data_IF_802545948203
#
_entry.id   IF_802545948203
#
_cell.length_a   1.000
_cell.length_b   1.000
_cell.length_c   1.000
_cell.angle_alpha   90.00
_cell.angle_beta   90.00
_cell.angle_gamma   90.00
#
_symmetry.space_group_name_H-M   'P 1'
#
loop_
_entity.id
_entity.type
_entity.pdbx_description
1 polymer ?
#
# COMPACT_ATOMS: atom_id res chain seq x y z
N UNK A 1 13.48 20.19 -2.51
CA UNK A 1 14.34 19.26 -1.94
C UNK A 1 14.01 18.00 -2.66
N UNK A 2 14.30 17.10 -3.36
CA UNK A 2 14.78 15.60 -4.18
C UNK A 2 14.78 14.59 -2.69
N UNK A 3 14.73 14.48 -1.48
CA UNK A 3 15.60 14.06 -0.74
C UNK A 3 14.55 12.64 -0.14
N UNK A 4 13.44 12.49 -0.99
CA UNK A 4 12.98 11.01 -1.10
C UNK A 4 12.19 10.57 -2.05
N UNK A 5 12.42 9.30 -2.70
CA UNK A 5 12.40 8.35 -3.44
C UNK A 5 10.62 8.35 -2.98
N UNK A 6 9.76 7.73 -4.03
CA UNK A 6 8.06 8.14 -3.92
C UNK A 6 8.14 7.07 -5.05
N UNK A 7 6.77 6.26 -4.11
CA UNK A 7 6.04 4.68 -4.77
C UNK A 7 4.65 5.24 -3.99
N UNK A 8 3.31 4.97 -5.31
CA UNK A 8 2.14 4.42 -5.13
C UNK A 8 1.28 3.26 -5.22
N UNK A 9 1.19 2.22 -4.42
CA UNK A 9 0.76 1.37 -4.83
C UNK A 9 -0.94 1.12 -4.55
N UNK A 10 -1.36 0.35 -5.25
CA UNK A 10 -3.04 0.21 -4.85
C UNK A 10 -3.16 -1.72 -4.56
N UNK A 11 -3.79 -1.78 -3.66
CA UNK A 11 -4.34 -3.35 -3.34
C UNK A 11 -6.37 -3.16 -3.23
N UNK A 12 -6.80 -4.25 -3.58
CA UNK A 12 -8.36 -4.25 -3.11
C UNK A 12 -8.54 -5.19 -1.64
N UNK A 13 -8.69 -5.13 -0.56
CA UNK A 13 -9.41 -6.15 0.10
C UNK A 13 -10.88 -5.26 0.54
N UNK A 14 -11.09 -6.52 1.47
CA UNK A 14 -12.19 -6.52 2.19
C UNK A 14 -12.85 -5.27 3.23
N UNK A 15 -14.15 -4.42 2.88
CA UNK A 15 -13.93 -3.12 3.43
C UNK A 15 -14.10 -3.86 5.25
N UNK A 16 -14.44 -4.74 5.74
CA UNK A 16 -14.39 -5.21 7.51
C UNK A 16 -12.78 -5.22 7.63
N UNK A 17 -12.10 -5.53 7.13
CA UNK A 17 -10.40 -5.28 7.25
C UNK A 17 -9.85 -4.21 6.77
N UNK A 18 -10.56 -3.29 5.93
CA UNK A 18 -9.45 -2.25 5.45
C UNK A 18 -8.72 -1.61 6.46
N UNK A 19 -9.22 -1.11 7.66
CA UNK A 19 -8.69 -0.41 8.57
C UNK A 19 -7.59 -0.98 9.45
N UNK A 20 -7.61 -2.57 9.65
CA UNK A 20 -6.89 -3.21 9.73
C UNK A 20 -5.72 -3.56 9.15
N UNK A 21 -5.23 -3.65 7.84
CA UNK A 21 -4.66 -3.40 6.91
C UNK A 21 -4.20 -2.00 6.41
N UNK A 22 -4.40 -1.09 7.08
CA UNK A 22 -4.00 0.10 7.00
C UNK A 22 -2.89 0.14 7.87
N UNK A 23 -3.68 0.17 9.14
CA UNK A 23 -2.70 -0.10 10.59
C UNK A 23 -1.23 -0.96 10.66
N UNK A 24 -1.50 -2.03 10.11
CA UNK A 24 -0.66 -2.85 9.98
C UNK A 24 0.48 -2.65 8.95
N UNK A 25 0.47 -2.06 7.87
CA UNK A 25 0.91 -1.38 6.92
C UNK A 25 2.01 -0.31 7.03
N UNK A 26 1.22 0.69 7.97
CA UNK A 26 2.19 1.81 8.67
C UNK A 26 2.62 1.60 9.98
N UNK A 27 2.56 0.61 10.93
CA UNK A 27 3.58 0.08 11.20
C UNK A 27 4.66 -0.53 11.07
N UNK A 28 4.35 -1.59 9.66
CA UNK A 28 5.21 -2.12 9.53
C UNK A 28 6.91 -1.14 8.95
N UNK A 29 5.96 -0.30 7.96
CA UNK A 29 6.95 0.91 7.87
C UNK A 29 7.12 2.26 8.81
N UNK A 30 6.82 1.77 9.86
CA UNK A 30 7.38 3.03 11.31
C UNK A 30 8.74 2.94 11.81
N UNK A 31 9.43 3.88 11.87
CA UNK A 31 10.30 3.75 12.52
C UNK A 31 10.31 3.26 14.06
N UNK A 32 9.09 3.58 14.48
CA UNK A 32 8.55 3.00 15.99
C UNK A 32 7.63 1.63 15.91
N UNK A 33 8.08 0.86 14.82
CA UNK A 33 6.86 -0.14 14.43
C UNK A 33 7.05 -1.39 14.85
N UNK A 34 5.90 -2.33 13.81
CA UNK A 34 6.33 -3.84 14.38
C UNK A 34 7.35 -4.54 14.06
N UNK A 35 8.73 -3.95 13.33
CA UNK A 35 9.61 -4.72 13.04
C UNK A 35 10.85 -4.07 14.16
N UNK A 36 11.46 -5.43 14.24
CA UNK A 36 12.98 -5.38 14.88
C UNK A 36 13.78 -4.45 14.37
N UNK A 37 13.91 -3.85 13.43
CA UNK A 37 15.11 -2.77 12.38
C UNK A 37 13.88 -2.28 11.32
N UNK A 38 13.60 -1.28 11.65
CA UNK A 38 12.92 -0.08 10.54
C UNK A 38 13.91 -0.21 8.71
N UNK A 39 13.04 -0.49 7.73
CA UNK A 39 13.09 -0.51 6.43
C UNK A 39 13.98 1.03 6.16
N UNK A 40 13.77 1.55 6.81
CA UNK A 40 13.75 3.54 6.24
C UNK A 40 12.73 3.50 4.97
N UNK A 41 11.65 3.13 5.25
CA UNK A 41 10.89 3.47 4.68
C UNK A 41 9.20 4.45 5.30
N UNK A 42 8.49 4.86 5.58
CA UNK A 42 7.34 5.50 5.31
C UNK A 42 6.26 4.85 4.73
N UNK A 43 5.16 4.63 5.17
CA UNK A 43 3.71 4.51 4.68
C UNK A 43 2.91 4.95 5.05
N UNK A 44 1.98 5.52 4.01
CA UNK A 44 0.94 6.09 4.77
C UNK A 44 -0.38 5.72 3.29
N UNK A 45 -1.54 5.03 4.21
CA UNK A 45 -2.65 4.75 3.41
C UNK A 45 -4.18 4.93 3.42
N UNK A 46 -4.41 5.32 2.10
CA UNK A 46 -5.87 5.71 2.09
C UNK A 46 -6.73 4.36 2.08
N UNK A 47 -7.87 4.94 2.82
CA UNK A 47 -8.97 3.64 2.83
C UNK A 47 -9.58 4.46 1.19
N UNK A 48 -9.72 4.13 0.04
CA UNK A 48 -10.80 4.56 -0.91
C UNK A 48 -12.53 4.07 -0.34
N UNK A 49 -13.24 4.80 -1.60
CA UNK A 49 -14.41 4.15 -1.71
C UNK A 49 -14.84 3.00 -1.65
N UNK A 50 -15.65 2.15 -0.99
CA UNK A 50 -16.28 1.24 -1.32
C UNK A 50 -17.04 1.21 -2.80
N UNK A 51 -16.46 0.07 -3.74
CA UNK A 51 -16.91 -0.85 -4.71
C UNK A 51 -17.31 -1.78 -4.47
N UNK A 52 -18.87 -1.66 -5.00
CA UNK A 52 -19.91 -2.57 -5.04
C UNK A 52 -19.25 -3.48 -6.16
N UNK A 53 -19.13 -5.02 -6.42
CA UNK A 53 -19.05 -5.78 -7.50
C UNK A 53 -20.51 -6.51 -7.69
N UNK A 54 -20.69 -6.13 -9.28
CA UNK A 54 -21.98 -6.62 -9.34
C UNK A 54 -21.74 -7.79 -10.49
N UNK A 55 -22.35 -9.25 -10.37
CA UNK A 55 -22.33 -9.96 -12.11
C UNK A 55 -23.76 -10.25 -11.73
N UNK A 56 -24.19 -10.25 -12.95
CA UNK A 56 -25.66 -10.34 -13.40
C UNK A 56 -26.49 -9.34 -13.23
N UNK A 57 -26.20 -8.07 -12.63
CA UNK A 57 -26.94 -7.19 -12.10
C UNK A 57 -26.86 -7.50 -10.50
N UNK A 58 -26.74 -8.10 -9.97
CA UNK A 58 -27.04 -8.78 -8.79
C UNK A 58 -24.88 -8.41 -7.47
N UNK A 59 -25.31 -8.12 -6.65
CA UNK A 59 -24.02 -8.11 -5.90
C UNK A 59 -23.40 -9.31 -5.72
N UNK A 60 -21.86 -9.62 -6.13
CA UNK A 60 -21.46 -10.65 -5.69
C UNK A 60 -20.45 -10.99 -5.09
N UNK A 61 -19.96 -9.75 -4.62
CA UNK A 61 -18.69 -9.75 -3.65
C UNK A 61 -18.88 -8.86 -2.12
N UNK A 62 -18.18 -9.12 -1.90
CA UNK A 62 -17.93 -8.80 -0.39
C UNK A 62 -17.47 -7.45 -0.37
N UNK A 63 -18.26 -6.34 -0.24
CA UNK A 63 -17.67 -4.60 -0.44
C UNK A 63 -16.53 -5.08 -0.04
N UNK A 64 -15.62 -4.65 -1.15
CA UNK A 64 -14.10 -4.37 -0.94
C UNK A 64 -13.96 -2.79 -1.40
N UNK A 65 -12.51 -2.00 -0.66
CA UNK A 65 -12.36 -0.73 -0.58
C UNK A 65 -10.66 -1.22 -1.68
N UNK A 66 -10.76 0.03 -2.19
CA UNK A 66 -8.99 -0.16 -2.58
C UNK A 66 -8.46 0.46 -1.58
N UNK A 67 -7.11 0.16 -1.22
CA UNK A 67 -6.07 0.76 -0.56
C UNK A 67 -4.87 1.02 -1.14
N UNK A 68 -5.07 2.51 -1.22
CA UNK A 68 -3.68 3.39 -1.85
C UNK A 68 -2.47 3.53 -1.35
N UNK A 69 -1.29 2.85 -1.32
CA UNK A 69 -0.61 2.52 -0.48
C UNK A 69 0.87 3.53 -0.70
N UNK A 70 0.60 4.86 -0.35
CA UNK A 70 1.98 5.72 -0.33
C UNK A 70 2.86 5.90 0.04
N UNK A 71 4.32 5.11 -0.68
CA UNK A 71 5.31 4.82 0.48
C UNK A 71 6.30 5.94 0.03
N UNK A 72 7.63 6.14 1.04
CA UNK A 72 8.62 7.39 0.58
C UNK A 72 9.89 6.97 1.63
N UNK A 73 10.72 7.07 0.74
CA UNK A 73 12.43 6.62 1.15
C UNK A 73 13.29 7.49 1.15
N UNK A 74 14.09 7.66 2.03
CA UNK A 74 15.21 8.44 1.57
C UNK A 74 16.37 7.77 0.81
N UNK A 75 16.30 6.54 0.76
CA UNK A 75 17.36 5.62 -0.37
C UNK A 75 16.75 4.81 -1.44
N UNK A 76 16.34 4.93 -2.81
CA UNK A 76 15.93 4.45 -3.81
C UNK A 76 16.33 2.51 -3.89
N UNK A 77 17.17 2.01 -3.17
CA UNK A 77 17.49 0.49 -2.88
C UNK A 77 16.21 0.38 -2.03
N UNK A 78 15.94 0.65 -0.72
CA UNK A 78 15.13 0.27 -0.16
C UNK A 78 13.55 0.70 -0.30
N UNK A 79 12.97 1.35 -1.17
CA UNK A 79 11.72 1.72 -1.84
C UNK A 79 11.84 0.68 -2.79
N UNK A 80 13.01 0.60 -3.62
CA UNK A 80 12.73 -0.39 -4.93
C UNK A 80 12.74 -2.28 -4.42
N UNK A 81 13.00 -2.66 -3.56
CA UNK A 81 13.04 -3.55 -2.11
C UNK A 81 11.66 -4.01 -1.74
N UNK A 82 10.95 -2.75 -0.85
CA UNK A 82 9.72 -2.70 -0.59
C UNK A 82 8.05 -2.72 -2.00
N UNK A 83 8.79 -1.57 -2.43
CA UNK A 83 7.39 -2.15 -4.04
C UNK A 83 7.78 -3.64 -4.48
N UNK A 84 9.00 -4.44 -5.00
CA UNK A 84 8.41 -5.60 -5.16
C UNK A 84 8.04 -6.45 -4.42
N UNK A 85 8.37 -6.40 -2.95
CA UNK A 85 7.29 -7.13 -1.67
C UNK A 85 6.34 -6.61 -1.82
N UNK A 86 5.73 -5.96 -2.16
CA UNK A 86 4.42 -5.31 -2.46
C UNK A 86 3.57 -5.93 -3.65
N UNK A 87 4.43 -6.03 -4.67
CA UNK A 87 3.82 -6.87 -5.85
C UNK A 87 3.85 -8.16 -6.29
N UNK A 88 5.00 -8.94 -5.30
CA UNK A 88 4.39 -10.22 -4.53
C UNK A 88 3.58 -10.64 -3.85
N UNK A 89 3.33 -9.98 -2.98
CA UNK A 89 1.63 -9.89 -2.26
C UNK A 89 0.15 -9.59 -3.08
N UNK A 90 0.85 -8.81 -3.94
CA UNK A 90 -0.87 -8.78 -4.94
C UNK A 90 -0.86 -7.05 -5.55
N UNK A 91 -0.26 -6.47 -4.62
CA UNK A 91 -0.01 -5.01 -5.21
C UNK A 91 -0.25 -4.37 -6.04
N UNK A 92 -0.64 -3.73 -7.10
CA UNK A 92 0.10 -2.97 -8.33
C UNK A 92 0.59 -1.69 -8.24
N UNK A 93 1.26 -1.42 -8.83
CA UNK A 93 2.01 -0.07 -8.64
C UNK A 93 1.52 1.08 -9.72
N UNK A 94 0.83 2.22 -9.15
CA UNK A 94 0.36 3.15 -9.59
C UNK A 94 0.96 4.05 -10.26
N UNK A 95 2.08 4.28 -9.81
CA UNK A 95 3.22 5.49 -9.80
C UNK A 95 4.54 5.36 -9.05
N UNK A 96 5.55 5.40 -9.36
CA UNK A 96 6.80 5.72 -9.11
C UNK A 96 7.68 7.22 -9.52
N UNK A 97 8.54 7.80 -8.83
CA UNK A 97 8.98 8.75 -9.25
C UNK A 97 10.57 8.72 -9.69
N UNK A 98 11.25 7.32 -9.77
CA UNK A 98 12.13 6.34 -10.24
C UNK A 98 12.09 6.31 -11.63
N UNK A 99 13.12 6.14 -12.52
CA UNK A 99 12.83 5.64 -13.29
C UNK A 99 13.10 4.16 -13.19
N UNK A 100 12.77 2.94 -14.06
CA UNK A 100 13.37 1.53 -14.36
C UNK A 100 14.66 1.81 -14.83
#
# INVERSE_FOLDING_TARGET
>A
MKDFHEAVLKIDVKVDIAEAYKIAIEAENSHNGLRDHWNGNYAYIVIGDQTVNYQDNIPVDKNTVNLIIQLLSHTLPNLKETVKWYEKMGCTVVRTDYKE
#
